data_IF_975928688833
#
_entry.id   IF_975928688833
#
_cell.length_a   1.000
_cell.length_b   1.000
_cell.length_c   1.000
_cell.angle_alpha   90.00
_cell.angle_beta   90.00
_cell.angle_gamma   90.00
#
_symmetry.space_group_name_H-M   'P 1'
#
loop_
_entity.id
_entity.type
_entity.pdbx_description
1 polymer ?
#
# COMPACT_ATOMS: atom_id res chain seq x y z
N UNK A 1 29.40 -7.07 7.63
CA UNK A 1 28.91 -7.88 6.29
C UNK A 1 28.55 -6.89 4.62
N UNK A 2 29.51 -7.44 3.79
CA UNK A 2 29.34 -7.04 2.16
C UNK A 2 28.03 -6.51 1.69
N UNK A 3 28.11 -5.50 0.81
CA UNK A 3 26.74 -4.54 0.62
C UNK A 3 26.08 -5.98 -0.22
N UNK A 4 26.54 -6.96 -1.16
CA UNK A 4 26.45 -8.23 -1.67
C UNK A 4 25.11 -8.68 -0.71
N UNK A 5 25.82 -9.42 0.55
CA UNK A 5 24.53 -10.00 1.30
C UNK A 5 23.72 -8.98 2.13
N UNK A 6 23.86 -8.03 2.09
CA UNK A 6 22.38 -7.10 2.31
C UNK A 6 21.68 -7.12 1.10
N UNK A 7 21.75 -6.92 0.11
CA UNK A 7 20.88 -6.64 -1.17
C UNK A 7 20.26 -7.86 -1.12
N UNK A 8 21.43 -8.98 -1.14
CA UNK A 8 20.70 -10.64 -1.51
C UNK A 8 19.21 -10.93 -0.04
N UNK A 9 19.36 -10.56 0.68
CA UNK A 9 18.88 -10.72 2.06
C UNK A 9 17.69 -9.61 2.00
N UNK A 10 17.69 -8.66 1.50
CA UNK A 10 16.43 -7.83 1.33
C UNK A 10 15.37 -8.36 0.06
N UNK A 11 16.50 -8.50 -0.51
CA UNK A 11 15.44 -8.95 -1.80
C UNK A 11 15.15 -10.50 -1.29
N UNK A 12 15.40 -11.51 -0.47
CA UNK A 12 14.81 -12.89 -0.29
C UNK A 12 13.38 -12.22 1.04
N UNK A 13 13.52 -10.73 1.56
CA UNK A 13 12.68 -10.95 2.52
C UNK A 13 11.40 -10.02 1.82
N UNK A 14 11.38 -9.33 0.60
CA UNK A 14 10.48 -9.01 -0.09
C UNK A 14 9.84 -9.63 -0.58
N UNK A 15 10.25 -10.81 -1.49
CA UNK A 15 10.25 -12.35 -2.04
C UNK A 15 9.21 -12.73 -0.77
N UNK A 16 9.12 -13.28 0.50
CA UNK A 16 8.64 -13.93 1.37
C UNK A 16 7.41 -12.82 1.85
N UNK A 17 7.74 -11.48 2.12
CA UNK A 17 6.36 -10.81 2.34
C UNK A 17 5.68 -10.67 1.22
N UNK A 18 5.72 -10.67 0.06
CA UNK A 18 4.83 -10.99 -1.10
C UNK A 18 3.95 -12.36 -1.41
N UNK A 19 5.14 -13.11 -0.98
CA UNK A 19 4.17 -15.04 -0.94
C UNK A 19 3.04 -14.88 0.51
N UNK A 20 3.83 -14.58 1.36
CA UNK A 20 3.04 -14.56 2.92
C UNK A 20 1.58 -13.41 2.65
N UNK A 21 1.58 -12.80 2.27
CA UNK A 21 0.64 -11.43 1.62
C UNK A 21 -0.28 -12.26 0.89
N UNK A 22 0.22 -13.28 -0.46
CA UNK A 22 -0.96 -13.51 -1.42
C UNK A 22 -1.20 -14.99 -1.28
N UNK A 23 -0.53 -15.59 0.06
CA UNK A 23 -1.40 -16.96 0.21
C UNK A 23 -1.83 -16.75 1.16
N UNK A 24 -1.68 -16.00 2.33
CA UNK A 24 -2.29 -16.21 3.68
C UNK A 24 -3.34 -15.42 3.80
N UNK A 25 -4.61 -15.64 4.40
CA UNK A 25 -5.77 -14.46 4.81
C UNK A 25 -5.55 -13.43 6.12
N UNK A 26 -3.91 -13.68 6.31
CA UNK A 26 -3.30 -12.72 7.69
C UNK A 26 -3.27 -11.27 6.71
N UNK A 27 -3.73 -10.21 7.69
CA UNK A 27 -3.51 -8.70 7.27
C UNK A 27 -2.19 -8.49 6.67
N UNK A 28 -1.43 -7.68 6.12
CA UNK A 28 -0.53 -7.23 5.31
C UNK A 28 0.59 -6.77 6.71
N UNK A 29 -0.10 -6.08 7.80
CA UNK A 29 0.89 -5.62 9.44
C UNK A 29 1.10 -7.07 9.80
N UNK A 30 0.17 -8.37 9.83
CA UNK A 30 0.91 -9.38 10.69
C UNK A 30 1.70 -10.20 9.90
N UNK A 31 1.43 -9.77 8.69
CA UNK A 31 2.56 -10.55 7.78
C UNK A 31 4.04 -10.21 7.57
N UNK A 32 4.58 -9.14 7.57
CA UNK A 32 5.05 -7.95 7.94
C UNK A 32 5.94 -8.41 9.57
N UNK A 33 5.14 -8.70 10.70
CA UNK A 33 5.45 -8.87 11.67
C UNK A 33 5.96 -10.15 11.59
N UNK A 34 5.41 -11.20 10.93
CA UNK A 34 6.22 -12.81 11.23
C UNK A 34 7.57 -12.71 10.43
N UNK A 35 7.14 -11.85 9.08
CA UNK A 35 8.66 -12.02 8.52
C UNK A 35 9.48 -11.33 8.84
N UNK A 36 9.56 -10.45 9.65
CA UNK A 36 10.45 -9.58 10.57
C UNK A 36 11.06 -10.12 11.84
N UNK A 37 10.46 -11.06 12.33
CA UNK A 37 11.13 -11.81 13.32
C UNK A 37 11.51 -12.83 12.85
N UNK A 38 11.21 -13.60 11.89
CA UNK A 38 12.12 -14.81 11.50
C UNK A 38 13.70 -14.16 10.81
N UNK A 39 13.59 -13.15 10.13
CA UNK A 39 14.52 -12.28 9.40
C UNK A 39 15.38 -12.13 10.39
N UNK A 40 15.07 -11.36 11.58
CA UNK A 40 15.63 -10.67 12.81
C UNK A 40 16.37 -11.93 13.84
N UNK A 41 15.69 -12.94 13.83
CA UNK A 41 16.37 -14.40 14.72
C UNK A 41 17.33 -15.12 13.68
N UNK A 42 17.39 -14.60 12.37
CA UNK A 42 18.53 -15.39 11.36
C UNK A 42 20.24 -14.13 11.08
N UNK A 43 19.41 -13.05 11.82
CA UNK A 43 20.26 -11.95 10.93
C UNK A 43 21.23 -11.06 11.77
N UNK A 44 20.49 -11.12 13.39
CA UNK A 44 20.85 -10.40 14.72
C UNK A 44 21.06 -11.10 15.79
N UNK A 45 21.59 -11.32 16.78
CA UNK A 45 22.07 -12.65 17.61
C UNK A 45 22.14 -11.54 19.01
N UNK A 46 22.57 -10.16 18.93
CA UNK A 46 22.95 -9.34 20.19
C UNK A 46 21.91 -8.08 20.21
N UNK A 47 21.15 -7.77 19.53
CA UNK A 47 20.37 -6.70 19.34
C UNK A 47 18.72 -6.87 19.64
N UNK A 48 18.39 -5.93 20.52
CA UNK A 48 16.88 -5.62 20.66
C UNK A 48 16.38 -5.89 20.00
N UNK A 49 15.74 -6.78 18.97
CA UNK A 49 15.11 -6.98 17.99
C UNK A 49 13.37 -6.37 18.01
N UNK A 50 13.10 -6.24 19.39
CA UNK A 50 11.64 -5.70 19.72
C UNK A 50 11.92 -3.94 19.67
N UNK A 51 13.46 -3.48 19.98
CA UNK A 51 13.36 -2.18 19.98
C UNK A 51 13.28 -1.49 18.46
N UNK A 52 14.29 -2.53 17.67
CA UNK A 52 14.84 -2.00 16.04
C UNK A 52 13.54 -2.08 15.57
N UNK A 53 12.66 -3.27 15.45
CA UNK A 53 11.11 -3.09 15.38
C UNK A 53 10.54 -2.36 15.29
N UNK A 54 9.81 -1.85 16.88
CA UNK A 54 9.27 -0.81 17.25
C UNK A 54 9.59 0.81 16.72
N UNK A 55 10.88 0.66 16.64
CA UNK A 55 11.30 1.97 16.00
C UNK A 55 11.52 2.37 14.69
N UNK A 56 11.16 0.88 13.74
CA UNK A 56 11.53 1.25 12.11
C UNK A 56 9.84 1.35 11.77
N UNK A 57 8.76 0.27 12.35
CA UNK A 57 7.78 0.28 12.31
C UNK A 57 7.02 1.49 12.81
N UNK A 58 7.19 1.98 14.11
CA UNK A 58 6.76 3.01 14.69
C UNK A 58 6.62 4.14 13.99
N UNK A 59 8.41 4.89 13.71
CA UNK A 59 8.24 5.92 12.78
C UNK A 59 7.84 6.02 11.46
N UNK A 60 7.64 4.71 10.81
CA UNK A 60 6.19 4.45 9.67
C UNK A 60 5.45 4.69 9.50
N UNK A 61 4.32 3.99 10.70
CA UNK A 61 2.93 4.15 10.77
C UNK A 61 2.78 5.52 11.66
N UNK A 62 3.91 6.29 12.63
CA UNK A 62 3.68 7.24 12.57
C UNK A 62 3.44 8.42 11.42
N UNK A 63 4.33 8.02 10.50
CA UNK A 63 4.57 9.09 8.73
C UNK A 63 2.95 8.84 8.42
N UNK A 64 2.59 7.61 8.08
CA UNK A 64 1.47 6.94 7.37
C UNK A 64 0.32 7.18 7.86
N UNK A 65 0.30 7.50 9.18
CA UNK A 65 -0.56 7.28 9.79
C UNK A 65 -1.77 8.92 10.53
N UNK A 66 -0.77 9.56 9.78
CA UNK A 66 -0.77 11.08 9.70
C UNK A 66 -1.33 11.48 8.48
N UNK A 67 -0.92 10.74 7.59
CA UNK A 67 -0.86 11.22 6.36
C UNK A 67 -2.42 10.37 5.93
N UNK A 68 -2.33 9.39 6.60
CA UNK A 68 -4.19 8.54 6.49
C UNK A 68 -5.53 9.54 6.99
N UNK A 69 -5.05 9.97 8.01
CA UNK A 69 -5.37 11.10 8.91
C UNK A 69 -6.85 12.51 8.53
N UNK A 70 -4.82 13.35 7.95
CA UNK A 70 -5.22 14.26 6.74
C UNK A 70 -6.06 14.00 5.86
N UNK A 71 -5.91 12.85 5.32
CA UNK A 71 -6.16 12.16 3.99
C UNK A 71 -7.88 12.11 4.25
N UNK A 72 -8.17 11.23 5.25
CA UNK A 72 -9.38 11.35 5.60
C UNK A 72 -10.63 12.18 5.64
N UNK A 73 -9.68 13.47 6.53
CA UNK A 73 -10.47 13.98 7.15
C UNK A 73 -10.88 15.64 5.54
N UNK A 74 -9.42 15.39 4.74
CA UNK A 74 -10.11 16.17 3.06
C UNK A 74 -11.08 15.21 2.73
N UNK A 75 -10.92 13.80 2.32
CA UNK A 75 -11.99 13.48 1.70
C UNK A 75 -13.25 13.14 1.74
N UNK A 76 -14.20 13.79 3.50
CA UNK A 76 -14.98 13.88 4.43
C UNK A 76 -15.46 15.51 3.98
N UNK A 77 -14.46 16.61 3.84
CA UNK A 77 -14.68 17.69 3.43
C UNK A 77 -15.05 17.75 1.98
N UNK A 78 -14.41 17.25 1.57
CA UNK A 78 -15.22 17.23 0.18
C UNK A 78 -16.52 16.39 -0.33
N UNK A 79 -16.90 15.40 0.33
CA UNK A 79 -17.57 14.66 0.38
C UNK A 79 -19.00 15.50 1.08
N UNK A 80 -18.74 16.02 2.17
CA UNK A 80 -20.01 17.20 2.83
C UNK A 80 -20.21 18.74 2.29
N UNK A 81 -19.21 19.47 1.23
CA UNK A 81 -19.27 20.38 0.65
C UNK A 81 -19.75 20.15 -0.82
N UNK A 82 -20.20 18.43 -1.44
CA UNK A 82 -20.33 18.36 -2.88
C UNK A 82 -19.16 18.35 -3.65
N UNK A 83 -18.40 18.70 -3.19
CA UNK A 83 -16.57 18.86 -4.29
C UNK A 83 -16.43 17.68 -5.09
N UNK A 84 -16.54 16.72 -4.05
CA UNK A 84 -16.88 15.01 -4.86
C UNK A 84 -17.51 14.58 -5.82
N UNK A 85 -19.13 15.72 -6.03
CA UNK A 85 -20.16 15.41 -7.11
C UNK A 85 -19.55 16.34 -8.14
N UNK A 86 -19.05 17.47 -8.11
CA UNK A 86 -18.49 18.67 -8.66
C UNK A 86 -18.05 17.58 -9.54
N UNK A 87 -16.55 17.07 -9.44
CA UNK A 87 -15.77 16.57 -9.94
C UNK A 87 -16.35 15.39 -10.67
N UNK A 88 -16.22 14.81 -10.05
CA UNK A 88 -17.39 13.26 -10.79
C UNK A 88 -18.43 13.51 -12.15
N UNK A 89 -19.65 14.70 -11.62
CA UNK A 89 -20.14 15.15 -13.36
C UNK A 89 -18.98 16.29 -14.14
N UNK A 90 -17.63 16.84 -13.96
CA UNK A 90 -16.99 16.90 -14.35
C UNK A 90 -16.48 16.35 -15.52
N UNK A 91 -16.34 14.90 -14.56
CA UNK A 91 -15.73 13.88 -15.41
C UNK A 91 -17.28 13.02 -16.20
N UNK A 92 -18.04 13.15 -15.78
CA UNK A 92 -18.72 12.49 -16.78
C UNK A 92 -19.24 13.34 -17.94
N UNK A 93 -19.08 14.65 -17.62
CA UNK A 93 -19.49 15.81 -18.88
C UNK A 93 -18.39 15.72 -20.05
N UNK A 94 -17.45 15.21 -19.65
CA UNK A 94 -16.28 14.89 -20.36
C UNK A 94 -16.64 13.16 -21.19
N UNK A 95 -16.63 12.59 -20.66
CA UNK A 95 -17.18 10.85 -21.53
C UNK A 95 -18.43 10.72 -21.15
N UNK A 96 -19.59 11.73 -21.26
CA UNK A 96 -20.72 11.42 -21.83
C UNK A 96 -21.98 11.10 -20.61
N UNK A 97 -22.82 12.22 -20.37
CA UNK A 97 -23.82 11.90 -19.44
C UNK A 97 -25.34 10.80 -19.86
N UNK A 98 -24.41 9.43 -19.55
CA UNK A 98 -25.46 8.53 -19.67
C UNK A 98 -24.80 6.99 -20.09
N UNK A 99 -23.33 6.80 -19.84
CA UNK A 99 -22.59 5.78 -20.32
C UNK A 99 -21.50 5.92 -18.93
N UNK A 100 -22.06 6.00 -17.43
CA UNK A 100 -20.98 5.62 -16.77
C UNK A 100 -20.36 4.04 -16.85
N UNK A 101 -21.66 3.29 -16.86
CA UNK A 101 -21.31 1.78 -16.39
C UNK A 101 -20.77 1.40 -17.97
N UNK A 102 -20.76 1.93 -19.06
CA UNK A 102 -20.14 1.56 -20.11
C UNK A 102 -18.83 1.95 -20.91
N UNK A 103 -18.64 3.10 -19.82
CA UNK A 103 -17.26 3.91 -19.90
C UNK A 103 -16.66 3.41 -18.40
N UNK A 104 -16.74 2.84 -17.43
CA UNK A 104 -16.05 1.54 -16.86
C UNK A 104 -15.29 0.48 -17.17
N UNK A 105 -16.58 -0.09 -18.15
CA UNK A 105 -16.07 -1.11 -19.12
C UNK A 105 -15.18 -0.88 -20.21
N UNK A 106 -15.28 -0.04 -20.78
CA UNK A 106 -14.70 0.89 -21.96
C UNK A 106 -13.22 1.31 -21.27
N UNK A 107 -13.14 1.34 -20.03
CA UNK A 107 -11.87 1.97 -19.74
C UNK A 107 -11.42 0.43 -19.01
N UNK A 108 -11.58 -0.44 -19.01
CA UNK A 108 -11.09 -1.63 -18.51
C UNK A 108 -10.69 -2.69 -20.04
N UNK A 109 -11.54 -1.70 -20.83
CA UNK A 109 -10.73 -2.69 -22.50
C UNK A 109 -9.93 -1.61 -23.18
N UNK A 110 -10.54 -0.33 -23.13
CA UNK A 110 -9.14 0.80 -23.13
C UNK A 110 -7.55 0.31 -22.13
N UNK A 111 -7.44 0.07 -21.50
CA UNK A 111 -6.16 0.00 -20.44
C UNK A 111 -5.70 -1.20 -20.67
N UNK A 112 -6.49 -2.30 -21.39
CA UNK A 112 -5.18 -3.52 -21.85
C UNK A 112 -5.04 -3.36 -23.19
N UNK A 113 -5.80 -2.30 -24.08
CA UNK A 113 -5.66 -1.94 -25.49
C UNK A 113 -4.37 -0.99 -25.67
N UNK A 114 -4.50 -0.21 -24.40
CA UNK A 114 -2.92 0.92 -24.51
C UNK A 114 -1.99 0.12 -23.69
N UNK A 115 -1.55 -0.90 -23.49
CA UNK A 115 -0.18 -2.04 -23.24
C UNK A 115 -0.06 -3.03 -23.87
N UNK A 116 -0.35 -2.71 -25.21
CA UNK A 116 0.47 -3.31 -26.41
C UNK A 116 0.91 -2.42 -27.56
#
# INVERSE_FOLDING_TARGET
MSIVTLSILVLLGIVLIVILTSVTKLNAFASLFIVALLLAMITLPDKDVIQILKEGFGSTMASLGVLIIFGTIIAVVLEKTGGAISIANYILSKTGHGKAASAMDWLHFSYCDKKR
#
